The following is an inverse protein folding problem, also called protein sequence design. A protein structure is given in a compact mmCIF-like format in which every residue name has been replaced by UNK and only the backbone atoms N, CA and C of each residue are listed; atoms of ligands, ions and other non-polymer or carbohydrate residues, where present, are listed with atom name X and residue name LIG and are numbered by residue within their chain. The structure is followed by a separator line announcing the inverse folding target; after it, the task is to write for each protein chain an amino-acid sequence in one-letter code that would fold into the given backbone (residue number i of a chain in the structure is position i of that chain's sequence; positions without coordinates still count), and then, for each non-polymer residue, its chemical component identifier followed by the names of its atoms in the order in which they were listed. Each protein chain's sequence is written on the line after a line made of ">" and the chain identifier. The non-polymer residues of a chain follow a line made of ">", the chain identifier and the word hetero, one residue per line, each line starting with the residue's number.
data_IF_560595542077
#
_entry.id   IF_560595542077
#
_cell.length_a   1.000
_cell.length_b   1.000
_cell.length_c   1.000
_cell.angle_alpha   90.00
_cell.angle_beta   90.00
_cell.angle_gamma   90.00
#
_symmetry.space_group_name_H-M   'P 1'
#
loop_
_entity.id
_entity.type
_entity.pdbx_description
1 polymer ?
#
# COMPACT_ATOMS: atom_id res chain seq x y z
N UNK A 1 51.52 -20.23 -0.61
CA UNK A 1 50.40 -19.90 0.19
C UNK A 1 49.83 -19.11 -0.47
N UNK A 2 48.20 -19.19 -0.83
CA UNK A 2 47.77 -17.72 -1.57
C UNK A 2 47.30 -16.72 -0.29
N UNK A 3 47.27 -15.10 -0.34
CA UNK A 3 46.74 -14.74 0.50
C UNK A 3 45.54 -14.10 0.94
N UNK A 4 44.79 -14.60 1.86
CA UNK A 4 43.70 -14.45 2.00
C UNK A 4 43.21 -12.78 1.99
N UNK A 5 42.47 -12.18 1.54
CA UNK A 5 42.14 -10.70 1.22
C UNK A 5 41.22 -10.98 2.18
N UNK A 6 41.46 -9.64 2.65
CA UNK A 6 40.60 -9.42 4.14
C UNK A 6 39.16 -8.85 3.51
N UNK A 7 38.04 -9.06 3.76
CA UNK A 7 36.97 -8.08 2.87
C UNK A 7 36.81 -6.69 3.56
N UNK A 8 36.69 -5.53 2.46
CA UNK A 8 36.51 -4.59 3.13
C UNK A 8 35.09 -4.20 3.16
N UNK A 9 34.87 -3.57 4.52
CA UNK A 9 33.41 -3.46 4.68
C UNK A 9 32.71 -2.39 3.54
N UNK A 10 31.53 -2.64 3.60
CA UNK A 10 30.69 -2.52 2.64
C UNK A 10 29.49 -1.95 2.98
N UNK A 11 29.29 -0.60 3.27
CA UNK A 11 27.81 0.45 3.60
C UNK A 11 26.89 -0.42 3.18
N UNK A 12 25.81 -0.73 3.62
CA UNK A 12 24.79 -1.46 2.95
C UNK A 12 23.47 -0.54 3.21
N UNK A 13 22.23 0.06 2.59
CA UNK A 13 21.69 0.51 3.16
C UNK A 13 20.20 0.28 3.02
N UNK A 14 20.03 -0.48 4.61
CA UNK A 14 18.83 -1.60 4.62
C UNK A 14 17.58 -0.58 4.53
N UNK A 15 16.83 -0.79 3.61
CA UNK A 15 15.28 -0.02 3.92
C UNK A 15 14.43 -1.19 3.62
N UNK A 16 12.70 -0.83 3.95
CA UNK A 16 12.47 -1.61 4.32
C UNK A 16 10.94 -0.95 3.52
N UNK A 17 10.84 -1.43 2.19
CA UNK A 17 9.74 -0.48 1.28
C UNK A 17 8.02 -1.19 2.21
N UNK A 18 7.33 -0.52 2.31
CA UNK A 18 6.11 -0.85 3.04
C UNK A 18 5.32 -1.31 1.74
N UNK A 19 4.21 -2.15 1.94
CA UNK A 19 3.49 -3.05 0.65
C UNK A 19 2.45 -2.41 0.26
N UNK A 20 2.49 -1.65 -0.75
CA UNK A 20 1.49 -0.88 -1.62
C UNK A 20 0.70 -1.48 -1.42
N UNK A 21 0.54 -2.45 -2.71
CA UNK A 21 -1.05 -3.30 -3.20
C UNK A 21 -1.37 -3.55 -1.78
N UNK A 22 -1.65 -4.04 -0.96
CA UNK A 22 -2.41 -4.19 0.24
C UNK A 22 -3.31 -3.31 0.88
N UNK A 23 -2.43 -2.06 1.02
CA UNK A 23 -2.98 -0.79 1.44
C UNK A 23 -4.57 -0.33 0.14
N UNK A 24 -3.88 -0.25 -0.88
CA UNK A 24 -4.63 -0.15 -1.65
C UNK A 24 -5.79 -0.95 -1.82
N UNK A 25 -5.98 -2.18 -1.57
CA UNK A 25 -6.84 -3.26 -1.73
C UNK A 25 -7.84 -3.41 -0.34
N UNK A 26 -7.11 -2.76 0.77
CA UNK A 26 -7.88 -2.34 2.33
C UNK A 26 -8.83 -1.22 2.02
N UNK A 27 -8.28 -0.24 1.69
CA UNK A 27 -9.16 0.86 1.33
C UNK A 27 -10.55 0.76 -0.20
N UNK A 28 -10.09 -0.19 -1.05
CA UNK A 28 -10.98 -0.28 -1.53
C UNK A 28 -12.23 -1.27 -1.14
N UNK A 29 -11.87 -2.68 -0.09
CA UNK A 29 -12.92 -3.27 0.11
C UNK A 29 -13.38 -2.62 1.20
N UNK A 30 -12.98 -1.45 1.75
CA UNK A 30 -13.37 -0.40 2.71
C UNK A 30 -14.65 0.77 1.82
N UNK A 31 -14.23 0.45 0.95
CA UNK A 31 -14.96 1.42 -0.06
C UNK A 31 -15.96 0.68 -0.87
N UNK A 32 -15.94 -0.33 -1.10
CA UNK A 32 -16.80 -1.43 -1.68
C UNK A 32 -17.91 -1.52 -0.32
N UNK A 33 -17.59 -1.93 0.88
CA UNK A 33 -18.62 -2.10 1.72
C UNK A 33 -19.15 -0.74 2.15
N UNK A 34 -18.26 0.38 1.99
CA UNK A 34 -19.49 1.58 2.09
C UNK A 34 -20.48 2.00 0.94
N UNK A 35 -20.23 1.36 0.01
CA UNK A 35 -21.29 1.23 -1.24
C UNK A 35 -22.69 0.71 -0.94
N UNK A 36 -22.29 -0.44 -0.58
CA UNK A 36 -23.19 -1.42 0.00
C UNK A 36 -23.99 -0.61 1.16
N UNK A 37 -23.57 0.12 2.34
CA UNK A 37 -23.48 0.90 3.36
C UNK A 37 -24.91 2.03 2.64
N UNK A 38 -24.32 2.64 1.96
CA UNK A 38 -24.84 3.95 1.66
C UNK A 38 -25.84 3.51 0.54
N UNK A 39 -26.09 2.59 -0.39
CA UNK A 39 -27.28 1.65 -1.14
C UNK A 39 -28.76 1.19 -0.09
N UNK A 40 -28.67 0.92 1.36
CA UNK A 40 -29.21 0.64 2.11
C UNK A 40 -30.44 1.69 2.77
N UNK A 41 -29.71 2.81 2.14
CA UNK A 41 -29.68 4.53 2.78
C UNK A 41 -30.77 4.73 1.92
N UNK A 42 -30.30 4.22 0.72
CA UNK A 42 -31.39 5.20 -0.35
C UNK A 42 -32.77 4.55 -0.71
N UNK A 43 -33.64 4.80 -0.34
CA UNK A 43 -35.28 4.56 -0.37
C UNK A 43 -35.50 3.83 -1.98
N UNK A 44 -36.10 2.54 -1.95
CA UNK A 44 -36.44 1.92 -2.88
C UNK A 44 -37.53 2.79 -4.59
N UNK A 45 -38.08 3.69 -3.72
CA UNK A 45 -38.99 5.03 -4.49
C UNK A 45 -38.04 6.11 -5.40
N UNK A 46 -36.65 6.35 -4.74
CA UNK A 46 -36.06 7.39 -5.21
C UNK A 46 -35.20 6.41 -5.55
N UNK A 47 -34.85 5.26 -6.13
CA UNK A 47 -33.67 4.34 -6.98
C UNK A 47 -33.79 4.98 -8.48
N UNK A 48 -32.64 5.51 -8.95
CA UNK A 48 -32.65 5.72 -10.36
C UNK A 48 -32.98 4.52 -11.23
N UNK A 49 -33.67 4.38 -12.56
CA UNK A 49 -33.77 3.04 -13.34
C UNK A 49 -32.15 2.63 -13.57
N UNK A 50 -30.98 3.52 -13.26
CA UNK A 50 -29.63 2.95 -13.95
C UNK A 50 -29.48 1.97 -12.62
N UNK A 51 -28.37 1.16 -12.89
CA UNK A 51 -27.19 0.38 -11.70
C UNK A 51 -26.95 1.16 -10.79
N UNK A 52 -27.39 1.56 -10.05
CA UNK A 52 -26.62 2.84 -8.83
C UNK A 52 -26.24 1.64 -8.23
N UNK A 53 -26.34 0.50 -7.67
CA UNK A 53 -25.13 -0.25 -6.80
C UNK A 53 -24.01 -0.49 -7.67
N UNK A 54 -23.77 -0.67 -8.85
CA UNK A 54 -23.16 -0.94 -9.76
C UNK A 54 -22.06 0.30 -9.40
N UNK A 55 -22.60 1.66 -9.87
CA UNK A 55 -22.00 2.91 -9.96
C UNK A 55 -21.47 2.69 -8.67
N UNK A 56 -22.13 3.28 -7.17
CA UNK A 56 -21.98 2.96 -6.36
C UNK A 56 -20.73 2.44 -5.94
N UNK A 57 -20.87 0.86 -5.86
CA UNK A 57 -19.60 0.12 -5.92
C UNK A 57 -18.29 0.74 -7.02
N UNK A 58 -18.56 1.06 -8.15
CA UNK A 58 -17.65 1.11 -8.25
C UNK A 58 -16.87 2.55 -8.48
N UNK A 59 -17.18 3.58 -8.04
CA UNK A 59 -16.78 4.97 -7.47
C UNK A 59 -16.47 5.04 -6.05
N UNK A 60 -17.50 4.17 -5.49
CA UNK A 60 -16.59 3.90 -3.76
C UNK A 60 -15.34 3.24 -3.82
N UNK A 61 -15.26 2.31 -4.34
CA UNK A 61 -14.27 0.87 -4.41
C UNK A 61 -12.95 2.25 -5.11
N UNK A 62 -12.96 2.46 -6.41
CA UNK A 62 -12.06 3.36 -6.97
C UNK A 62 -11.31 4.51 -5.95
N UNK A 63 -12.69 4.99 -5.39
CA UNK A 63 -11.77 6.35 -3.82
C UNK A 63 -11.32 5.61 -3.14
N UNK A 64 -11.15 4.49 -2.59
CA UNK A 64 -11.36 4.07 -1.39
C UNK A 64 -9.78 3.22 -1.81
N UNK A 65 -9.54 2.75 -2.88
CA UNK A 65 -8.39 2.14 -3.50
C UNK A 65 -7.56 3.15 -3.65
N UNK A 66 -8.11 4.67 -4.15
CA UNK A 66 -7.18 5.54 -3.89
C UNK A 66 -6.66 6.34 -2.75
N UNK A 67 -7.57 6.11 -1.86
CA UNK A 67 -7.18 6.59 -0.64
C UNK A 67 -6.75 5.85 0.48
N UNK A 68 -6.16 4.62 -0.09
CA UNK A 68 -5.41 3.24 0.43
C UNK A 68 -3.75 3.43 0.18
N UNK A 69 -4.27 3.93 -1.30
CA UNK A 69 -2.65 4.09 -2.18
C UNK A 69 -2.15 4.88 -1.79
N UNK A 70 -2.87 6.28 -1.24
CA UNK A 70 -1.89 7.99 -0.94
C UNK A 70 -1.51 7.61 0.58
N UNK A 71 -2.43 6.89 1.02
CA UNK A 71 -1.84 6.31 2.64
C UNK A 71 -0.52 5.75 2.52
N UNK A 72 -0.63 4.41 2.06
CA UNK A 72 0.49 3.81 1.80
C UNK A 72 2.06 4.40 1.25
N UNK A 73 1.83 5.18 0.89
CA UNK A 73 2.76 5.94 -0.66
C UNK A 73 2.88 7.16 0.77
N UNK A 74 2.31 7.87 1.31
CA UNK A 74 2.88 8.68 2.89
C UNK A 74 3.31 8.17 4.05
N UNK A 75 3.08 6.65 4.22
CA UNK A 75 3.81 6.15 5.14
C UNK A 75 5.23 5.83 4.61
N UNK A 76 5.16 5.18 3.13
CA UNK A 76 6.44 5.15 2.69
C UNK A 76 7.68 6.01 2.85
N UNK A 77 7.07 7.23 2.67
CA UNK A 77 8.05 8.54 2.15
C UNK A 77 8.62 9.10 3.90
N UNK A 78 7.11 8.93 4.73
CA UNK A 78 7.47 9.53 6.06
C UNK A 78 8.36 8.18 6.83
N UNK A 79 8.20 6.97 6.34
CA UNK A 79 9.13 5.84 7.11
C UNK A 79 10.70 5.35 6.62
N UNK A 80 11.10 6.37 5.12
CA UNK A 80 12.23 6.35 4.41
C UNK A 80 13.21 7.58 5.09
N UNK A 81 12.56 8.53 6.27
CA UNK A 81 13.39 8.98 6.81
C UNK A 81 14.18 8.26 8.12
N UNK A 82 13.87 7.27 8.43
CA UNK A 82 14.26 6.65 9.20
C UNK A 82 15.61 5.47 9.08
N UNK A 83 16.21 5.11 7.91
CA UNK A 83 16.90 4.23 7.09
C UNK A 83 18.13 4.20 7.81
N UNK A 84 18.59 2.95 8.15
CA UNK A 84 19.56 2.98 8.97
C UNK A 84 20.90 2.01 8.32
N UNK A 85 22.15 2.88 8.19
CA UNK A 85 22.82 2.19 7.63
C UNK A 85 23.70 1.09 8.00
N UNK A 86 23.90 -0.04 7.42
CA UNK A 86 24.93 -1.00 8.28
C UNK A 86 26.08 -1.58 7.29
N UNK A 87 26.89 -1.40 8.34
CA UNK A 87 28.74 -1.86 7.59
C UNK A 87 28.14 -3.43 7.54
N UNK A 88 28.21 -3.50 6.39
CA UNK A 88 28.48 -5.23 5.75
C UNK A 88 29.74 -5.69 5.53
N UNK A 89 29.99 -7.23 6.28
CA UNK A 89 31.34 -8.16 5.61
C UNK A 89 30.55 -8.90 4.38
N UNK A 90 31.02 -8.87 3.37
CA UNK A 90 31.04 -10.04 2.77
C UNK A 90 31.77 -11.39 2.79
N UNK A 91 30.98 -12.38 3.55
CA UNK A 91 31.59 -13.77 3.44
C UNK A 91 31.73 -14.38 2.22
N UNK A 92 32.67 -14.58 1.42
CA UNK A 92 32.84 -15.38 0.35
C UNK A 92 33.16 -16.73 1.18
N UNK A 93 31.88 -17.59 0.67
CA UNK A 93 32.45 -18.97 0.72
C UNK A 93 32.98 -19.72 -0.38
#
# INVERSE_FOLDING_TARGET
>A
MASKKKPNPEVVEIRRAPKILPWALTGAIFGAIAAFVLYLFIPADQRSSENILGLLFLSMASLGFGVGLAFAITVDLLSSRSAKRAEAERVVE
#
